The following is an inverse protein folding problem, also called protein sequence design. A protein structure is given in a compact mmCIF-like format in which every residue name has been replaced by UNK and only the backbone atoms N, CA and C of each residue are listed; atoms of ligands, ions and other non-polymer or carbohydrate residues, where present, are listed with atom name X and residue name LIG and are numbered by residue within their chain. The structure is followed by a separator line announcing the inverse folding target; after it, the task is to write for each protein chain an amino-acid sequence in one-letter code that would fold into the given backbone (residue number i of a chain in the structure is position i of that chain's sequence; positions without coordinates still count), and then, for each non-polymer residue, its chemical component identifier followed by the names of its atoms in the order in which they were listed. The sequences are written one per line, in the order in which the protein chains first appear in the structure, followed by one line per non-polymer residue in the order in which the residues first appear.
data_IF_347941495586
#
_entry.id   IF_347941495586
#
_cell.length_a   1.000
_cell.length_b   1.000
_cell.length_c   1.000
_cell.angle_alpha   90.00
_cell.angle_beta   90.00
_cell.angle_gamma   90.00
#
_symmetry.space_group_name_H-M   'P 1'
#
loop_
_entity.id
_entity.type
_entity.pdbx_description
1 polymer ?
#
# COMPACT_ATOMS: atom_id res chain seq x y z
N UNK A 1 28.99 -45.11 -62.39
CA UNK A 1 30.60 -44.49 -62.64
C UNK A 1 30.69 -44.19 -61.02
N UNK A 2 32.11 -44.93 -60.64
CA UNK A 2 33.02 -44.92 -59.45
C UNK A 2 33.70 -43.70 -59.15
N UNK A 3 34.97 -43.59 -58.86
CA UNK A 3 35.36 -43.58 -57.05
C UNK A 3 35.51 -42.41 -56.52
N UNK A 4 36.11 -42.66 -55.05
CA UNK A 4 36.23 -43.02 -53.89
C UNK A 4 38.26 -42.11 -54.16
N UNK A 5 38.53 -42.15 -52.72
CA UNK A 5 39.74 -41.83 -52.24
C UNK A 5 40.57 -40.99 -52.26
N UNK A 6 40.91 -40.27 -51.15
CA UNK A 6 42.21 -40.49 -50.56
C UNK A 6 42.29 -40.12 -49.52
N UNK A 7 41.93 -40.34 -48.05
CA UNK A 7 43.01 -41.18 -46.80
C UNK A 7 43.37 -39.68 -46.21
N UNK A 8 43.29 -40.52 -44.96
CA UNK A 8 44.03 -40.38 -43.93
C UNK A 8 44.87 -39.56 -43.14
N UNK A 9 45.85 -39.04 -42.10
CA UNK A 9 45.64 -39.38 -40.57
C UNK A 9 46.01 -39.32 -40.00
N UNK A 10 45.66 -39.11 -38.34
CA UNK A 10 46.79 -39.07 -36.90
C UNK A 10 46.47 -37.79 -36.38
N UNK A 11 45.95 -37.42 -35.13
CA UNK A 11 45.98 -38.60 -33.93
C UNK A 11 45.23 -38.38 -32.77
N UNK A 12 44.70 -39.39 -32.14
CA UNK A 12 43.98 -40.01 -30.50
C UNK A 12 44.82 -39.09 -29.63
N UNK A 13 44.12 -39.04 -28.51
CA UNK A 13 43.29 -39.91 -28.05
C UNK A 13 42.24 -38.60 -26.64
N UNK A 14 40.69 -39.58 -26.24
CA UNK A 14 40.26 -39.82 -25.55
C UNK A 14 40.27 -38.58 -23.75
N UNK A 15 39.38 -38.08 -23.93
CA UNK A 15 38.62 -38.05 -22.36
C UNK A 15 37.00 -38.02 -22.56
N UNK A 16 36.66 -38.82 -21.80
CA UNK A 16 35.08 -38.95 -20.89
C UNK A 16 35.35 -37.59 -19.82
N UNK A 17 34.10 -36.72 -19.78
CA UNK A 17 34.05 -35.93 -18.59
C UNK A 17 32.71 -34.82 -18.83
N UNK A 18 31.49 -35.58 -18.24
CA UNK A 18 30.97 -35.80 -17.06
C UNK A 18 30.76 -34.23 -17.51
N UNK A 19 28.99 -34.02 -17.23
CA UNK A 19 28.30 -33.18 -16.65
C UNK A 19 29.06 -31.71 -16.16
N UNK A 20 28.49 -30.72 -16.10
CA UNK A 20 28.76 -29.47 -15.04
C UNK A 20 27.34 -28.83 -15.23
N UNK A 21 26.54 -29.58 -14.53
CA UNK A 21 25.83 -28.74 -13.68
C UNK A 21 26.55 -27.53 -12.51
N UNK A 22 25.63 -26.34 -12.97
CA UNK A 22 26.15 -24.80 -12.32
C UNK A 22 25.34 -25.29 -10.97
N UNK A 23 26.11 -26.51 -9.75
CA UNK A 23 25.53 -25.98 -8.71
C UNK A 23 25.92 -24.98 -8.21
N UNK A 24 24.67 -23.80 -8.08
CA UNK A 24 25.14 -22.94 -7.26
C UNK A 24 25.32 -23.16 -5.63
N UNK A 25 26.26 -23.09 -5.37
CA UNK A 25 26.86 -23.50 -4.05
C UNK A 25 26.66 -21.93 -3.67
N UNK A 26 25.29 -22.28 -2.75
CA UNK A 26 25.49 -21.68 -1.59
C UNK A 26 26.34 -21.76 -0.20
N UNK A 27 27.16 -20.83 0.21
CA UNK A 27 27.60 -21.26 1.71
C UNK A 27 26.58 -21.73 2.50
N UNK A 28 27.21 -22.84 3.45
CA UNK A 28 26.25 -23.99 4.45
C UNK A 28 26.23 -22.82 5.57
N UNK A 29 24.63 -22.78 5.18
CA UNK A 29 23.28 -21.79 6.20
C UNK A 29 23.53 -21.86 7.37
N UNK A 30 24.51 -22.99 8.04
CA UNK A 30 24.89 -23.69 9.26
C UNK A 30 24.97 -22.56 10.43
N UNK A 31 25.20 -21.32 10.19
CA UNK A 31 25.41 -20.34 11.01
C UNK A 31 24.19 -19.08 11.11
N UNK A 32 22.85 -19.52 11.42
CA UNK A 32 22.24 -18.41 11.95
C UNK A 32 22.80 -18.61 13.90
N UNK A 33 23.25 -17.33 13.81
CA UNK A 33 24.05 -16.49 15.09
C UNK A 33 22.75 -16.14 15.85
N UNK A 34 21.96 -16.85 16.93
CA UNK A 34 21.32 -16.56 17.98
C UNK A 34 21.80 -15.17 18.66
N UNK A 35 21.65 -14.28 17.73
CA UNK A 35 21.90 -13.19 18.05
C UNK A 35 20.51 -12.81 18.70
N UNK A 36 20.85 -12.96 20.29
CA UNK A 36 19.95 -12.72 21.27
C UNK A 36 20.13 -10.42 21.42
N UNK A 37 19.47 -9.99 20.71
CA UNK A 37 20.05 -8.76 20.48
C UNK A 37 19.42 -8.60 21.90
N UNK A 38 20.54 -8.14 22.30
CA UNK A 38 20.44 -7.57 24.52
C UNK A 38 18.76 -6.42 23.72
N UNK A 39 17.77 -6.61 24.59
CA UNK A 39 17.10 -5.48 24.89
C UNK A 39 18.12 -4.30 25.78
N UNK A 40 18.66 -3.15 25.04
CA UNK A 40 19.20 -2.55 25.80
C UNK A 40 18.29 -1.59 26.50
N UNK A 41 17.67 -1.61 27.76
CA UNK A 41 16.63 -0.69 28.31
C UNK A 41 16.60 0.42 28.28
N UNK A 42 16.34 0.92 27.06
CA UNK A 42 15.66 2.32 26.75
C UNK A 42 14.69 2.46 27.96
N UNK A 43 14.89 3.65 28.48
CA UNK A 43 13.61 3.98 29.86
C UNK A 43 12.80 4.51 28.69
N UNK A 44 11.81 3.92 29.65
CA UNK A 44 10.36 4.25 28.61
C UNK A 44 9.85 5.48 29.17
N UNK A 45 9.41 5.49 27.39
CA UNK A 45 9.09 6.75 26.98
C UNK A 45 7.71 7.56 28.19
N UNK A 46 7.47 9.07 28.58
CA UNK A 46 6.31 9.18 28.89
C UNK A 46 4.96 8.66 27.91
N UNK A 47 4.97 8.86 27.08
CA UNK A 47 4.12 8.21 25.95
C UNK A 47 4.11 6.24 26.15
N UNK A 48 5.08 5.86 26.00
CA UNK A 48 4.74 4.34 26.44
C UNK A 48 4.28 4.06 27.92
N UNK A 49 4.33 4.90 28.68
CA UNK A 49 4.01 5.05 30.14
C UNK A 49 2.19 4.82 29.99
N UNK A 50 1.95 5.95 29.30
CA UNK A 50 0.37 6.27 29.00
C UNK A 50 -0.36 5.90 28.08
N UNK A 51 0.30 5.14 27.08
CA UNK A 51 0.07 4.00 26.62
C UNK A 51 -0.31 2.76 27.02
N UNK A 52 0.28 2.05 28.11
CA UNK A 52 0.45 1.29 28.94
C UNK A 52 -1.04 0.96 29.83
N UNK A 53 -1.20 2.37 30.66
CA UNK A 53 -2.09 2.94 31.54
C UNK A 53 -3.36 2.95 30.86
N UNK A 54 -3.62 3.38 29.32
CA UNK A 54 -4.99 3.07 28.97
C UNK A 54 -4.98 2.14 28.15
N UNK A 55 -4.20 1.02 27.76
CA UNK A 55 -4.18 -0.17 27.59
C UNK A 55 -4.69 -1.02 28.69
N UNK A 56 -3.92 -1.04 30.04
CA UNK A 56 -4.58 -1.73 30.98
C UNK A 56 -6.16 -1.46 31.54
N UNK A 57 -6.57 -0.21 31.14
CA UNK A 57 -7.78 0.52 31.63
C UNK A 57 -8.84 -0.30 30.67
N UNK A 58 -8.20 -0.06 29.40
CA UNK A 58 -9.26 -1.49 28.88
C UNK A 58 -9.71 -2.44 28.82
N UNK A 59 -8.62 -3.05 29.44
CA UNK A 59 -8.29 -4.89 29.49
C UNK A 59 -9.27 -4.77 30.43
N UNK A 60 -8.83 -4.32 31.99
CA UNK A 60 -9.91 -3.94 33.20
C UNK A 60 -11.68 -3.49 32.82
N UNK A 61 -11.70 -2.96 31.81
CA UNK A 61 -13.35 -2.47 31.60
C UNK A 61 -13.56 -4.03 30.56
N UNK A 62 -12.70 -4.89 30.06
CA UNK A 62 -13.29 -5.77 29.07
C UNK A 62 -13.60 -5.21 27.55
N UNK A 63 -13.12 -3.80 27.48
CA UNK A 63 -13.16 -3.34 26.29
C UNK A 63 -12.26 -4.37 25.21
N UNK A 64 -11.60 -5.00 25.44
CA UNK A 64 -10.64 -6.16 24.45
C UNK A 64 -11.30 -7.14 24.74
N UNK A 65 -12.24 -7.90 24.68
CA UNK A 65 -12.93 -8.86 25.24
C UNK A 65 -14.36 -8.74 24.09
N UNK A 66 -14.95 -10.19 23.80
CA UNK A 66 -15.41 -10.38 22.53
C UNK A 66 -15.08 -9.65 21.35
N UNK A 67 -13.71 -9.04 21.08
CA UNK A 67 -13.81 -8.47 19.81
C UNK A 67 -14.19 -9.17 18.46
N UNK A 68 -14.84 -8.13 17.21
CA UNK A 68 -15.15 -8.94 16.09
C UNK A 68 -13.76 -10.02 15.29
N UNK A 69 -14.14 -10.94 15.09
CA UNK A 69 -13.05 -11.88 14.54
C UNK A 69 -12.47 -12.68 15.82
N UNK A 70 -12.39 -12.35 17.31
CA UNK A 70 -11.91 -13.00 18.00
C UNK A 70 -11.87 -14.86 17.79
N UNK A 71 -10.11 -14.79 18.32
CA UNK A 71 -10.04 -16.70 18.07
C UNK A 71 -10.61 -17.15 16.22
N UNK A 72 -10.51 -15.91 15.18
CA UNK A 72 -10.86 -16.54 14.15
C UNK A 72 -9.32 -16.05 13.31
N UNK A 73 -8.90 -16.73 12.47
CA UNK A 73 -8.28 -16.68 11.43
C UNK A 73 -7.56 -14.75 11.00
N UNK A 74 -6.87 -14.53 11.13
CA UNK A 74 -6.46 -12.83 10.79
C UNK A 74 -7.07 -12.60 9.12
N UNK A 75 -7.35 -11.63 8.93
CA UNK A 75 -8.38 -11.55 7.38
C UNK A 75 -6.63 -11.46 6.74
N UNK A 76 -6.84 -11.63 5.11
CA UNK A 76 -5.45 -11.53 4.54
C UNK A 76 -5.30 -10.39 4.51
N UNK A 77 -3.69 -9.93 4.65
CA UNK A 77 -3.06 -8.70 4.62
C UNK A 77 -3.25 -7.81 3.36
N UNK A 78 -4.32 -6.96 3.80
CA UNK A 78 -4.65 -5.76 2.51
C UNK A 78 -3.56 -5.06 1.90
N UNK A 79 -2.12 -5.33 2.96
CA UNK A 79 -1.45 -4.03 2.33
C UNK A 79 -0.15 -5.41 1.23
N UNK A 80 -0.51 -6.14 0.93
CA UNK A 80 -0.20 -7.65 0.20
C UNK A 80 0.64 -6.73 -1.22
N UNK A 81 0.05 -5.40 -1.51
CA UNK A 81 0.10 -5.13 -2.88
C UNK A 81 1.27 -3.99 -2.74
N UNK A 82 1.46 -3.49 -1.33
CA UNK A 82 2.72 -2.72 -0.57
C UNK A 82 3.91 -3.56 -1.03
N UNK A 83 5.33 -3.09 -1.28
CA UNK A 83 6.34 -3.91 -0.96
C UNK A 83 6.57 -3.89 1.48
N UNK A 84 7.03 -5.12 1.40
CA UNK A 84 7.10 -5.66 2.58
C UNK A 84 8.12 -4.19 3.49
N UNK A 85 8.67 -3.55 3.08
CA UNK A 85 9.19 -2.74 3.74
C UNK A 85 8.95 -0.84 4.13
N UNK A 86 7.86 -0.71 2.76
CA UNK A 86 6.57 0.03 2.71
C UNK A 86 5.42 -0.05 3.77
N UNK A 87 5.18 -1.21 3.79
CA UNK A 87 3.70 -1.96 4.83
C UNK A 87 3.01 -1.08 6.04
N UNK A 88 4.49 -0.84 6.98
CA UNK A 88 3.99 -0.33 8.45
C UNK A 88 3.63 0.92 7.66
N UNK A 89 4.33 1.79 7.00
CA UNK A 89 4.22 3.36 6.85
C UNK A 89 2.97 3.51 6.30
N UNK A 90 2.63 2.64 5.32
CA UNK A 90 1.47 2.24 4.58
C UNK A 90 0.13 2.15 5.65
N UNK A 91 0.66 1.16 6.24
CA UNK A 91 -0.44 1.03 7.54
C UNK A 91 -0.81 2.17 8.66
N UNK A 92 0.56 2.80 8.79
CA UNK A 92 0.49 4.05 9.92
C UNK A 92 -0.61 5.08 9.17
N UNK A 93 -0.07 5.43 7.95
CA UNK A 93 -0.86 6.84 7.25
C UNK A 93 -2.51 6.01 7.06
N UNK A 94 -2.72 4.63 6.92
CA UNK A 94 -4.24 4.19 6.41
C UNK A 94 -4.92 4.66 8.12
N UNK A 95 -3.98 4.26 8.97
CA UNK A 95 -4.54 4.18 10.49
C UNK A 95 -5.15 5.58 10.78
N UNK A 96 -4.17 6.80 10.57
CA UNK A 96 -4.09 7.72 10.91
C UNK A 96 -5.48 8.66 9.61
N UNK A 97 -6.04 7.92 9.16
CA UNK A 97 -6.94 8.89 8.29
C UNK A 97 -6.24 9.67 7.16
N UNK A 98 -4.96 9.50 6.82
CA UNK A 98 -3.92 10.39 5.78
C UNK A 98 -5.08 10.77 4.21
N UNK A 99 -5.29 11.61 4.34
CA UNK A 99 -6.41 12.10 3.23
C UNK A 99 -5.54 12.55 1.71
N UNK A 100 -5.17 11.71 1.12
CA UNK A 100 -4.35 12.28 0.09
C UNK A 100 -4.60 13.58 -0.74
N UNK A 101 -3.37 14.47 -0.56
CA UNK A 101 -4.00 16.09 -1.07
C UNK A 101 -4.32 16.05 -2.83
N UNK A 102 -4.75 14.85 -3.62
CA UNK A 102 -5.59 15.35 -4.70
C UNK A 102 -7.20 15.13 -4.34
N UNK A 103 -7.58 14.19 -2.87
CA UNK A 103 -8.78 14.43 -2.63
C UNK A 103 -9.21 16.20 -2.04
N UNK A 104 -8.15 16.56 -1.19
CA UNK A 104 -8.55 17.50 -0.59
C UNK A 104 -8.79 18.41 -1.94
N UNK A 105 -8.10 18.58 -2.90
CA UNK A 105 -8.05 19.65 -4.11
C UNK A 105 -9.55 19.19 -4.70
N UNK A 106 -9.46 17.89 -4.92
CA UNK A 106 -11.05 17.75 -5.32
C UNK A 106 -12.36 18.18 -4.51
N UNK A 107 -11.87 18.40 -2.99
CA UNK A 107 -13.14 19.01 -2.49
C UNK A 107 -13.03 20.57 -2.48
N UNK A 108 -12.33 21.01 -2.80
CA UNK A 108 -11.80 22.33 -3.12
C UNK A 108 -12.79 22.73 -4.16
N UNK A 109 -12.61 21.64 -5.33
CA UNK A 109 -13.27 22.28 -6.71
C UNK A 109 -14.62 22.12 -6.58
N UNK A 110 -15.08 20.93 -5.34
CA UNK A 110 -16.57 21.06 -5.23
C UNK A 110 -17.09 21.94 -4.90
N UNK A 111 -16.79 22.89 -3.85
CA UNK A 111 -16.77 24.27 -2.91
C UNK A 111 -16.82 24.85 -4.10
N UNK A 112 -16.21 25.45 -5.13
CA UNK A 112 -15.82 26.17 -5.67
C UNK A 112 -16.99 25.70 -6.89
N UNK A 113 -17.67 24.43 -7.22
CA UNK A 113 -18.77 24.15 -7.86
C UNK A 113 -20.15 24.18 -7.53
N UNK A 114 -20.24 24.44 -6.28
CA UNK A 114 -21.42 24.80 -5.35
C UNK A 114 -21.34 26.41 -5.23
N UNK A 115 -20.35 27.33 -5.10
CA UNK A 115 -20.41 28.48 -5.36
C UNK A 115 -20.82 29.25 -6.29
N UNK A 116 -20.49 28.57 -7.51
CA UNK A 116 -21.04 28.81 -8.79
C UNK A 116 -22.51 28.92 -9.50
N UNK A 117 -22.68 27.70 -8.77
CA UNK A 117 -24.27 26.96 -9.15
C UNK A 117 -24.98 28.36 -7.83
N UNK A 118 -24.52 28.89 -7.02
CA UNK A 118 -25.31 29.91 -6.64
C UNK A 118 -24.84 31.40 -7.08
N UNK A 119 -24.32 31.35 -7.76
CA UNK A 119 -23.30 32.80 -8.24
C UNK A 119 -24.62 33.18 -9.70
N UNK A 120 -24.99 34.64 -10.07
CA UNK A 120 -25.49 35.24 -10.85
C UNK A 120 -24.36 34.75 -12.23
N UNK A 121 -24.73 34.99 -12.98
CA UNK A 121 -24.19 34.17 -14.15
C UNK A 121 -23.92 35.52 -14.61
N UNK A 122 -22.83 35.15 -15.10
CA UNK A 122 -22.16 36.94 -15.96
C UNK A 122 -21.54 37.53 -15.24
N UNK A 123 -21.97 37.54 -13.57
CA UNK A 123 -21.42 38.19 -12.70
C UNK A 123 -19.35 38.29 -12.69
N UNK A 124 -19.02 39.33 -12.06
CA UNK A 124 -16.96 39.36 -12.04
C UNK A 124 -16.98 37.94 -11.17
N UNK A 125 -17.92 37.68 -9.96
CA UNK A 125 -17.63 36.55 -9.16
C UNK A 125 -17.84 34.98 -9.76
N UNK A 126 -18.56 34.96 -10.79
CA UNK A 126 -19.03 33.50 -11.38
C UNK A 126 -17.65 33.77 -12.20
N UNK A 127 -17.48 34.75 -13.11
CA UNK A 127 -15.84 34.57 -14.05
C UNK A 127 -14.45 34.24 -12.99
N UNK A 128 -14.47 34.69 -11.41
CA UNK A 128 -13.65 34.52 -10.98
C UNK A 128 -13.50 33.00 -10.75
N UNK A 129 -14.71 32.99 -9.85
CA UNK A 129 -14.87 31.20 -9.65
C UNK A 129 -15.06 30.50 -10.72
N UNK A 130 -15.29 30.48 -11.56
CA UNK A 130 -15.02 29.80 -13.14
C UNK A 130 -13.42 29.56 -13.24
N UNK A 131 -12.41 30.52 -13.35
CA UNK A 131 -11.18 30.53 -13.46
C UNK A 131 -10.79 30.04 -12.40
N UNK A 132 -11.19 29.65 -11.53
CA UNK A 132 -10.38 28.63 -9.84
C UNK A 132 -10.81 27.69 -10.28
N UNK A 133 -12.10 27.21 -10.76
CA UNK A 133 -12.18 25.69 -10.82
C UNK A 133 -11.88 25.27 -11.83
N UNK A 134 -11.31 26.13 -13.15
CA UNK A 134 -10.57 25.30 -14.23
C UNK A 134 -9.02 25.59 -13.61
N UNK A 135 -8.32 25.96 -12.69
CA UNK A 135 -6.69 26.04 -12.60
C UNK A 135 -6.84 24.66 -11.44
N UNK A 136 -7.51 24.65 -10.65
CA UNK A 136 -8.03 23.50 -9.87
C UNK A 136 -8.05 22.09 -10.69
N UNK A 137 -8.85 22.46 -11.59
CA UNK A 137 -9.04 20.70 -12.58
C UNK A 137 -8.01 20.22 -13.25
N UNK A 138 -7.00 21.22 -13.72
CA UNK A 138 -5.71 21.24 -14.08
C UNK A 138 -4.96 20.49 -13.22
N UNK A 139 -5.02 21.15 -12.21
CA UNK A 139 -3.72 20.35 -10.87
C UNK A 139 -4.12 19.18 -10.85
N UNK A 140 -5.44 18.52 -10.82
CA UNK A 140 -5.98 17.36 -10.40
C UNK A 140 -5.28 16.53 -11.61
N UNK A 141 -5.33 17.26 -12.83
CA UNK A 141 -5.03 16.44 -14.38
C UNK A 141 -3.57 15.96 -13.77
N UNK A 142 -2.83 16.34 -13.56
CA UNK A 142 -1.51 15.89 -13.44
C UNK A 142 -0.83 14.56 -13.14
N UNK A 143 -1.79 14.69 -11.51
CA UNK A 143 -1.66 13.01 -11.06
C UNK A 143 -2.61 11.91 -11.88
N UNK A 144 -2.61 10.68 -12.13
CA UNK A 144 -3.15 9.44 -12.46
C UNK A 144 -4.74 9.60 -11.10
N UNK A 145 -4.28 9.62 -10.23
CA UNK A 145 -5.34 9.76 -9.34
C UNK A 145 -6.48 10.67 -9.32
N UNK A 146 -5.86 12.02 -9.33
CA UNK A 146 -6.45 13.48 -9.35
C UNK A 146 -7.40 13.68 -11.35
N UNK A 147 -6.51 12.61 -11.88
CA UNK A 147 -7.62 12.24 -13.12
C UNK A 147 -8.76 11.44 -12.57
N UNK A 148 -8.46 10.14 -11.93
CA UNK A 148 -9.65 9.69 -12.04
C UNK A 148 -10.55 10.44 -11.05
N UNK A 149 -10.22 11.13 -10.09
CA UNK A 149 -11.05 12.01 -9.33
C UNK A 149 -11.95 12.69 -10.27
N UNK A 150 -11.63 13.26 -11.46
CA UNK A 150 -12.28 14.81 -11.92
C UNK A 150 -13.26 13.68 -13.16
N UNK A 151 -13.08 12.23 -13.11
CA UNK A 151 -13.59 11.53 -14.16
C UNK A 151 -14.63 10.78 -13.55
N UNK A 152 -14.86 10.74 -12.76
CA UNK A 152 -16.13 10.26 -11.75
C UNK A 152 -16.99 10.55 -10.70
N UNK A 153 -17.82 11.26 -10.95
CA UNK A 153 -18.68 12.12 -10.20
C UNK A 153 -19.37 10.83 -8.88
N UNK A 154 -18.79 9.83 -8.67
CA UNK A 154 -18.87 8.64 -7.55
C UNK A 154 -17.85 8.12 -6.97
N UNK A 155 -16.67 8.23 -7.46
CA UNK A 155 -15.46 7.68 -6.90
C UNK A 155 -15.18 8.36 -5.88
N UNK A 156 -14.95 9.99 -5.38
CA UNK A 156 -15.03 10.46 -4.61
C UNK A 156 -16.07 10.57 -3.04
N UNK A 157 -16.98 10.36 -3.67
CA UNK A 157 -17.75 10.16 -2.47
C UNK A 157 -18.01 8.56 -2.01
N UNK A 158 -17.72 7.42 -2.92
CA UNK A 158 -17.21 6.16 -1.93
C UNK A 158 -16.11 6.39 -1.78
N UNK A 159 -14.92 6.46 -2.35
CA UNK A 159 -13.56 6.67 -1.58
C UNK A 159 -13.70 7.44 0.12
N UNK A 160 -14.04 8.62 -0.19
CA UNK A 160 -14.71 9.30 1.63
C UNK A 160 -15.14 8.52 1.87
N UNK A 161 -16.25 7.68 1.67
CA UNK A 161 -17.24 6.73 2.95
C UNK A 161 -16.48 5.91 2.79
N UNK A 162 -15.54 5.27 1.91
CA UNK A 162 -15.11 4.05 2.72
C UNK A 162 -13.39 4.32 3.94
N UNK A 163 -12.77 5.57 3.38
CA UNK A 163 -12.11 6.39 4.25
C UNK A 163 -12.95 6.63 5.70
N UNK A 164 -14.12 6.98 6.04
CA UNK A 164 -14.74 7.46 6.38
C UNK A 164 -15.19 6.34 7.09
N UNK A 165 -15.55 5.47 6.71
CA UNK A 165 -16.28 3.80 7.01
C UNK A 165 -15.58 3.17 7.25
N UNK A 166 -14.11 3.09 7.48
CA UNK A 166 -12.96 2.23 7.70
C UNK A 166 -12.98 1.86 8.90
N UNK A 167 -14.34 1.78 9.29
CA UNK A 167 -14.71 0.89 10.69
C UNK A 167 -15.99 0.27 11.00
N UNK A 168 -16.39 0.03 9.47
CA UNK A 168 -17.92 -0.33 10.06
C UNK A 168 -18.39 -1.45 9.31
N UNK A 169 -17.46 -2.19 8.51
CA UNK A 169 -17.78 -3.31 7.96
C UNK A 169 -17.08 -4.88 8.18
N UNK A 170 -17.58 -5.43 9.82
CA UNK A 170 -17.59 -6.81 9.59
C UNK A 170 -18.76 -6.89 10.97
N UNK A 171 -20.22 -7.04 10.72
CA UNK A 171 -21.02 -7.97 11.09
C UNK A 171 -22.30 -7.50 10.86
N UNK A 172 -23.20 -8.01 9.81
CA UNK A 172 -24.65 -8.65 10.08
C UNK A 172 -24.68 -9.68 8.86
N UNK A 173 -25.20 -10.99 8.58
CA UNK A 173 -26.24 -11.80 8.62
C UNK A 173 -26.23 -12.24 7.26
N UNK A 174 -25.94 -13.42 7.05
CA UNK A 174 -26.74 -14.55 6.62
C UNK A 174 -26.46 -16.20 6.53
N UNK A 175 -27.15 -16.58 7.58
CA UNK A 175 -27.45 -18.20 7.17
C UNK A 175 -26.37 -19.40 7.79
#
# INVERSE_FOLDING_TARGET
MPPISQRSITSAPSSAGARNSVIKSYPDSSAHRSSTRTLQSRPMSLLDQLADAHIQTAIDNGDLDNLPGQGQPLPPDEARHVPAELRAGYRLLKNAGFVPAEIQTHRELREVEDLLAQALPESETHERLSRRARWIETQLSTSRRGRALLADRTYGGALRQHLAHGDDETDDGRR
#
